data_IF_576915966762
#
_entry.id   IF_576915966762
#
_cell.length_a   1.000
_cell.length_b   1.000
_cell.length_c   1.000
_cell.angle_alpha   90.00
_cell.angle_beta   90.00
_cell.angle_gamma   90.00
#
_symmetry.space_group_name_H-M   'P 1'
#
loop_
_entity.id
_entity.type
_entity.pdbx_description
1 polymer ?
#
# COMPACT_ATOMS: atom_id res chain seq x y z
N UNK A 1 47.82 -56.60 -11.36
CA UNK A 1 47.03 -56.03 -10.49
C UNK A 1 46.95 -54.56 -9.98
N UNK A 2 47.85 -54.24 -10.74
CA UNK A 2 47.66 -52.45 -10.29
C UNK A 2 46.86 -51.31 -11.06
N UNK A 3 46.33 -51.94 -12.43
CA UNK A 3 45.99 -50.92 -13.18
C UNK A 3 44.39 -51.43 -12.97
N UNK A 4 43.50 -51.86 -12.36
CA UNK A 4 41.76 -51.94 -11.81
C UNK A 4 41.53 -51.26 -10.95
N UNK A 5 42.56 -51.05 -10.46
CA UNK A 5 42.28 -50.04 -8.92
C UNK A 5 41.87 -48.68 -9.44
N UNK A 6 42.94 -48.05 -10.60
CA UNK A 6 42.70 -46.77 -10.54
C UNK A 6 41.24 -46.42 -11.35
N UNK A 7 40.89 -47.45 -12.26
CA UNK A 7 39.34 -47.29 -13.27
C UNK A 7 38.58 -47.42 -11.97
N UNK A 8 38.30 -48.25 -10.92
CA UNK A 8 37.59 -47.88 -9.55
C UNK A 8 37.18 -46.73 -9.08
N UNK A 9 38.51 -45.80 -8.95
CA UNK A 9 38.35 -44.79 -8.02
C UNK A 9 37.89 -43.75 -8.64
N UNK A 10 38.28 -44.06 -10.50
CA UNK A 10 37.81 -42.75 -11.12
C UNK A 10 36.24 -42.93 -11.66
N UNK A 11 35.95 -44.13 -11.77
CA UNK A 11 34.19 -44.01 -11.78
C UNK A 11 33.80 -43.32 -10.63
N UNK A 12 34.19 -44.43 -9.45
CA UNK A 12 33.05 -43.86 -8.37
C UNK A 12 33.41 -41.93 -7.94
N UNK A 13 34.62 -41.64 -8.33
CA UNK A 13 34.68 -40.08 -8.50
C UNK A 13 33.71 -39.75 -9.63
N UNK A 14 33.10 -39.78 -10.39
CA UNK A 14 32.51 -39.57 -12.12
C UNK A 14 31.01 -39.47 -11.66
N UNK A 15 30.70 -40.72 -10.68
CA UNK A 15 29.30 -41.37 -9.86
C UNK A 15 28.42 -40.26 -8.95
N UNK A 16 29.95 -39.84 -8.02
CA UNK A 16 29.54 -38.59 -7.09
C UNK A 16 29.60 -37.47 -7.73
N UNK A 17 30.36 -36.74 -8.58
CA UNK A 17 30.16 -35.64 -9.14
C UNK A 17 28.65 -35.34 -9.96
N UNK A 18 28.37 -36.57 -10.45
CA UNK A 18 27.08 -36.78 -11.00
C UNK A 18 26.15 -36.49 -10.41
N UNK A 19 26.17 -37.24 -9.13
CA UNK A 19 24.89 -37.13 -7.76
C UNK A 19 24.69 -35.86 -7.53
N UNK A 20 25.89 -34.74 -7.11
CA UNK A 20 26.13 -33.62 -6.68
C UNK A 20 25.49 -32.53 -7.58
N UNK A 21 25.60 -33.01 -9.32
CA UNK A 21 24.84 -31.88 -9.85
C UNK A 21 23.83 -31.90 -10.18
N UNK A 22 22.87 -32.94 -10.00
CA UNK A 22 21.49 -32.89 -9.96
C UNK A 22 20.91 -32.78 -8.60
N UNK A 23 21.38 -32.44 -7.25
CA UNK A 23 20.73 -31.22 -6.52
C UNK A 23 20.66 -29.61 -6.29
N UNK A 24 19.21 -29.82 -6.67
CA UNK A 24 18.58 -28.24 -6.95
C UNK A 24 18.88 -27.26 -7.68
N UNK A 25 17.30 -28.21 -8.82
CA UNK A 25 16.81 -27.24 -9.55
C UNK A 25 16.05 -26.82 -8.15
N UNK A 26 15.74 -25.55 -7.48
CA UNK A 26 14.13 -25.10 -7.38
C UNK A 26 13.11 -25.50 -7.76
N UNK A 27 12.27 -26.66 -7.62
CA UNK A 27 11.47 -26.70 -7.62
C UNK A 27 10.32 -25.55 -7.59
N UNK A 28 10.14 -24.63 -8.45
CA UNK A 28 9.19 -23.43 -8.77
C UNK A 28 8.00 -23.76 -8.00
N UNK A 29 7.46 -23.59 -6.83
CA UNK A 29 6.55 -23.98 -6.47
C UNK A 29 5.28 -23.13 -6.27
N UNK A 30 4.41 -23.17 -8.10
CA UNK A 30 3.37 -22.62 -8.26
C UNK A 30 3.06 -21.99 -6.62
N UNK A 31 2.84 -20.64 -6.52
CA UNK A 31 1.93 -20.47 -5.22
C UNK A 31 0.40 -20.37 -6.30
N UNK A 32 -0.26 -21.22 -5.71
CA UNK A 32 -1.97 -21.42 -5.85
C UNK A 32 -2.70 -21.20 -4.86
N UNK A 33 -3.39 -20.27 -4.88
CA UNK A 33 -4.48 -20.30 -4.01
C UNK A 33 -6.02 -20.29 -4.97
N UNK A 34 -6.60 -21.56 -4.20
CA UNK A 34 -7.73 -22.33 -5.05
C UNK A 34 -8.61 -21.24 -4.55
N UNK A 35 -9.23 -20.63 -5.65
CA UNK A 35 -10.43 -19.46 -5.70
C UNK A 35 -11.43 -19.44 -6.81
N UNK A 36 -12.62 -19.05 -6.63
CA UNK A 36 -14.01 -19.40 -7.45
C UNK A 36 -13.84 -17.46 -7.70
N UNK A 37 -14.49 -16.58 -8.95
CA UNK A 37 -14.99 -15.41 -9.11
C UNK A 37 -16.50 -15.98 -9.83
N UNK A 38 -17.08 -14.64 -9.63
CA UNK A 38 -18.25 -14.41 -10.01
C UNK A 38 -19.01 -12.87 -9.96
N UNK A 39 -19.65 -12.63 -10.63
CA UNK A 39 -20.64 -11.57 -10.73
C UNK A 39 -22.23 -11.65 -10.30
N UNK A 40 -22.74 -11.16 -9.65
CA UNK A 40 -24.49 -10.68 -9.51
C UNK A 40 -25.17 -9.99 -10.31
N UNK A 41 -26.20 -10.08 -10.45
CA UNK A 41 -27.11 -9.11 -11.75
C UNK A 41 -26.36 -8.34 -11.28
N UNK A 42 -26.78 -7.49 -10.09
CA UNK A 42 -26.42 -5.71 -9.85
C UNK A 42 -25.18 -5.71 -10.38
N UNK A 43 -24.17 -6.13 -10.80
CA UNK A 43 -22.84 -6.02 -11.13
C UNK A 43 -21.81 -6.36 -9.56
N UNK A 44 -22.08 -6.30 -8.48
CA UNK A 44 -21.45 -6.82 -7.84
C UNK A 44 -20.32 -8.51 -7.94
N UNK A 45 -18.68 -7.70 -8.01
CA UNK A 45 -18.20 -8.82 -7.91
C UNK A 45 -18.08 -9.65 -6.59
N UNK A 46 -17.93 -10.94 -6.99
CA UNK A 46 -17.48 -12.09 -5.47
C UNK A 46 -16.68 -12.90 -5.67
N UNK A 47 -15.40 -12.94 -5.07
CA UNK A 47 -14.40 -14.01 -5.09
C UNK A 47 -14.30 -15.20 -4.11
N UNK A 48 -14.20 -16.48 -3.90
CA UNK A 48 -14.55 -17.07 -2.95
C UNK A 48 -13.42 -18.02 -3.12
N UNK A 49 -12.56 -18.38 -2.00
CA UNK A 49 -10.90 -18.75 -1.20
C UNK A 49 -11.30 -19.65 -0.13
N UNK A 50 -12.28 -20.58 -0.51
CA UNK A 50 -12.01 -21.78 0.65
C UNK A 50 -10.54 -22.37 1.06
N UNK A 51 -10.74 -22.20 2.46
CA UNK A 51 -9.41 -22.82 3.60
C UNK A 51 -9.91 -23.22 4.88
N UNK A 52 -9.64 -24.32 5.01
CA UNK A 52 -10.25 -25.26 5.97
C UNK A 52 -9.10 -25.63 7.00
N UNK A 53 -7.75 -25.14 7.12
CA UNK A 53 -6.28 -25.28 7.43
C UNK A 53 -6.96 -24.49 9.14
N UNK A 54 -8.07 -23.14 9.53
CA UNK A 54 -8.35 -22.76 10.74
C UNK A 54 -9.73 -22.39 10.56
N UNK A 55 -10.57 -22.39 11.60
CA UNK A 55 -11.95 -22.62 11.75
C UNK A 55 -12.35 -21.09 11.52
N UNK A 56 -11.89 -20.19 10.84
CA UNK A 56 -12.13 -18.65 10.55
C UNK A 56 -12.50 -18.74 9.08
N UNK A 57 -13.38 -17.11 8.58
CA UNK A 57 -13.47 -16.92 7.61
C UNK A 57 -13.29 -15.26 8.00
N UNK A 58 -12.82 -14.43 6.46
CA UNK A 58 -12.36 -13.37 6.60
C UNK A 58 -13.48 -12.83 5.08
N UNK A 59 -14.21 -12.16 5.68
CA UNK A 59 -15.01 -11.41 4.32
C UNK A 59 -14.15 -9.97 4.69
N UNK A 60 -13.94 -9.44 2.91
CA UNK A 60 -13.79 -8.09 2.80
C UNK A 60 -14.32 -7.78 1.87
N UNK A 61 -15.15 -6.46 2.00
CA UNK A 61 -15.45 -5.58 1.11
C UNK A 61 -14.87 -4.25 0.65
N UNK A 62 -14.21 -4.33 -0.76
CA UNK A 62 -13.62 -3.45 -1.34
C UNK A 62 -14.24 -2.60 -2.33
N UNK A 63 -14.06 -1.50 -2.13
CA UNK A 63 -15.01 -0.30 -3.19
C UNK A 63 -13.63 0.54 -3.91
N UNK A 64 -13.89 0.44 -5.09
CA UNK A 64 -13.58 1.50 -6.22
C UNK A 64 -13.50 2.72 -5.88
N UNK A 65 -13.39 3.23 -4.46
CA UNK A 65 -13.49 4.49 -4.15
C UNK A 65 -12.47 5.11 -3.19
N UNK A 66 -11.43 6.16 -3.42
CA UNK A 66 -10.97 6.84 -2.55
C UNK A 66 -10.78 7.82 -2.57
N UNK A 67 -9.45 8.55 -1.56
CA UNK A 67 -9.64 10.51 -2.07
C UNK A 67 -9.24 10.94 -2.88
N UNK A 68 -8.76 9.96 -4.44
CA UNK A 68 -9.13 10.47 -5.39
C UNK A 68 -9.85 10.69 -6.58
N UNK A 69 -11.10 10.23 -5.86
CA UNK A 69 -12.58 10.35 -6.11
C UNK A 69 -13.28 11.33 -5.58
N UNK A 70 -12.60 12.34 -4.76
CA UNK A 70 -12.96 13.41 -4.24
C UNK A 70 -13.17 14.96 -5.16
N UNK A 71 -13.60 15.96 -5.00
CA UNK A 71 -13.47 16.99 -5.01
C UNK A 71 -12.47 18.01 -4.56
N UNK A 72 -11.90 19.04 -4.91
CA UNK A 72 -10.98 20.16 -4.20
C UNK A 72 -12.24 21.01 -3.91
N UNK A 73 -11.39 20.81 -2.58
CA UNK A 73 -12.94 21.96 -1.42
C UNK A 73 -13.93 20.37 -1.04
N UNK A 74 -13.41 19.51 -1.00
CA UNK A 74 -14.05 18.38 -0.43
C UNK A 74 -13.40 16.76 -0.46
N UNK A 75 -12.25 17.50 0.20
CA UNK A 75 -11.22 16.45 0.41
C UNK A 75 -11.51 15.52 2.06
N UNK A 76 -11.57 14.35 2.01
CA UNK A 76 -11.14 13.27 3.11
C UNK A 76 -12.88 12.87 3.43
N UNK A 77 -13.15 12.89 2.40
CA UNK A 77 -14.64 12.13 2.07
C UNK A 77 -14.67 11.04 2.22
N UNK A 78 -13.88 10.20 1.53
CA UNK A 78 -13.76 8.71 1.08
C UNK A 78 -12.94 8.30 2.70
N UNK A 79 -11.96 9.10 3.09
CA UNK A 79 -11.91 8.73 4.75
C UNK A 79 -12.89 8.60 6.15
N UNK A 80 -13.65 9.80 5.47
CA UNK A 80 -14.98 9.85 6.71
C UNK A 80 -16.01 9.33 6.37
N UNK A 81 -16.35 8.59 5.63
CA UNK A 81 -17.19 7.18 4.88
C UNK A 81 -16.26 6.06 5.46
N UNK A 82 -14.86 5.70 5.56
CA UNK A 82 -14.50 4.75 6.43
C UNK A 82 -15.18 4.99 7.65
N UNK A 83 -14.92 6.11 8.34
CA UNK A 83 -15.56 6.13 10.18
C UNK A 83 -17.44 6.04 9.76
N UNK A 84 -17.56 6.55 8.67
CA UNK A 84 -19.67 6.93 8.92
C UNK A 84 -19.85 5.11 9.11
N UNK A 85 -19.53 4.43 8.22
CA UNK A 85 -19.74 2.90 7.81
C UNK A 85 -19.90 2.16 9.61
N UNK A 86 -18.93 2.59 10.29
CA UNK A 86 -19.41 2.03 11.53
C UNK A 86 -20.48 2.81 12.57
N UNK A 87 -20.93 3.79 12.10
CA UNK A 87 -22.47 4.12 12.87
C UNK A 87 -23.33 3.81 13.20
N UNK A 88 -23.40 2.26 12.80
CA UNK A 88 -24.71 1.70 12.41
C UNK A 88 -25.41 2.15 11.04
N UNK A 89 -26.57 1.04 11.16
CA UNK A 89 -26.96 1.20 9.39
C UNK A 89 -28.97 0.77 9.99
N UNK A 90 -29.62 0.70 8.82
CA UNK A 90 -30.99 0.32 8.84
C UNK A 90 -31.14 -0.81 9.87
N UNK A 91 -31.11 -1.64 10.01
CA UNK A 91 -31.18 -3.14 10.85
C UNK A 91 -29.89 -3.50 11.70
N UNK A 92 -28.89 -2.64 11.67
CA UNK A 92 -27.72 -2.58 13.09
C UNK A 92 -27.48 -1.55 13.37
N UNK A 93 -28.36 -1.21 14.48
CA UNK A 93 -27.51 -0.02 15.35
C UNK A 93 -26.19 0.02 15.96
N UNK A 94 -25.96 1.37 16.09
CA UNK A 94 -24.66 2.22 16.44
C UNK A 94 -23.65 0.50 17.43
N UNK A 95 -22.85 0.55 17.27
CA UNK A 95 -22.19 -0.38 18.10
C UNK A 95 -22.78 -1.98 18.30
N UNK A 96 -23.36 -2.25 17.72
CA UNK A 96 -23.93 -3.56 17.16
C UNK A 96 -23.42 -4.30 16.04
N UNK A 97 -22.50 -3.74 15.24
CA UNK A 97 -21.17 -4.40 14.58
C UNK A 97 -19.95 -5.32 14.95
N UNK A 98 -19.57 -4.16 15.83
CA UNK A 98 -18.38 -4.88 16.89
C UNK A 98 -18.69 -5.34 17.99
N UNK A 99 -20.03 -5.54 18.48
CA UNK A 99 -20.14 -6.63 19.72
C UNK A 99 -20.70 -7.70 18.78
N UNK A 100 -21.33 -7.75 18.29
CA UNK A 100 -21.44 -9.14 17.35
C UNK A 100 -19.97 -10.13 16.97
N UNK A 101 -19.19 -9.07 15.97
CA UNK A 101 -17.94 -9.57 15.71
C UNK A 101 -16.48 -9.87 16.63
N UNK A 102 -16.92 -8.61 17.99
CA UNK A 102 -15.47 -9.11 18.63
C UNK A 102 -16.37 -9.84 19.74
N UNK A 103 -17.45 -9.97 19.85
CA UNK A 103 -18.28 -11.30 21.25
C UNK A 103 -18.41 -12.62 20.62
N UNK A 104 -17.97 -12.67 19.70
CA UNK A 104 -17.39 -14.11 18.78
C UNK A 104 -15.72 -14.58 18.88
N UNK A 105 -15.12 -13.33 19.09
CA UNK A 105 -14.08 -13.86 19.09
C UNK A 105 -13.00 -13.30 17.83
N UNK A 106 -14.26 -12.20 17.00
CA UNK A 106 -13.41 -11.99 15.95
C UNK A 106 -13.18 -10.59 15.99
N UNK A 107 -12.72 -10.29 14.56
CA UNK A 107 -11.94 -8.72 14.47
C UNK A 107 -12.77 -7.71 13.04
N UNK A 108 -12.52 -6.58 13.23
CA UNK A 108 -13.22 -6.00 12.20
C UNK A 108 -12.44 -4.26 12.26
N UNK A 109 -12.08 -3.78 11.06
CA UNK A 109 -11.88 -2.67 10.75
C UNK A 109 -12.13 -2.24 9.10
N UNK A 110 -11.81 -0.91 8.74
CA UNK A 110 -11.68 -0.31 7.84
C UNK A 110 -10.45 0.03 7.35
N UNK A 111 -10.23 0.97 5.81
CA UNK A 111 -9.09 1.30 5.50
C UNK A 111 -9.37 1.71 4.37
N UNK A 112 -9.05 3.50 3.84
CA UNK A 112 -8.90 3.97 2.92
C UNK A 112 -7.67 4.46 2.15
N UNK A 113 -7.53 4.48 0.98
CA UNK A 113 -6.22 4.84 0.25
C UNK A 113 -6.71 5.84 -0.89
N UNK A 114 -5.39 6.39 -1.46
CA UNK A 114 -6.38 7.08 -2.41
C UNK A 114 -7.00 6.28 -3.58
N UNK A 115 -7.18 5.19 -3.82
CA UNK A 115 -7.78 4.50 -4.83
C UNK A 115 -8.64 3.67 -4.31
N UNK A 116 -8.85 3.26 -3.25
CA UNK A 116 -9.73 2.35 -2.82
C UNK A 116 -10.30 2.55 -1.43
N UNK A 117 -11.73 2.07 -0.87
CA UNK A 117 -11.56 1.87 0.60
C UNK A 117 -12.22 0.67 0.60
N UNK A 118 -11.79 -0.23 1.89
CA UNK A 118 -11.79 -1.43 1.88
C UNK A 118 -12.75 -1.77 3.86
N UNK A 119 -13.46 -2.30 4.00
CA UNK A 119 -13.85 -2.87 5.33
C UNK A 119 -13.58 -4.38 4.93
N UNK A 120 -13.22 -5.03 6.19
CA UNK A 120 -13.11 -6.34 6.68
C UNK A 120 -13.28 -6.60 7.72
N UNK A 121 -13.63 -8.36 8.29
CA UNK A 121 -13.21 -8.73 9.50
C UNK A 121 -12.85 -10.26 8.84
N UNK A 122 -12.76 -10.66 10.60
CA UNK A 122 -12.07 -11.77 10.29
C UNK A 122 -13.20 -12.37 11.53
N UNK A 123 -13.85 -13.60 11.50
CA UNK A 123 -14.79 -14.10 12.51
C UNK A 123 -14.68 -15.65 12.68
N UNK A 124 -14.94 -16.56 13.46
CA UNK A 124 -15.59 -17.71 13.29
C UNK A 124 -16.59 -18.21 12.06
N UNK A 125 -15.69 -19.38 11.44
CA UNK A 125 -16.49 -19.97 10.25
C UNK A 125 -18.11 -20.07 10.22
N UNK A 126 -18.60 -20.55 11.20
CA UNK A 126 -19.91 -20.77 11.54
C UNK A 126 -20.46 -19.58 11.72
N UNK A 127 -19.69 -18.07 11.64
CA UNK A 127 -20.89 -16.91 11.95
C UNK A 127 -20.46 -15.93 10.69
N UNK A 128 -20.33 -17.16 9.35
CA UNK A 128 -20.06 -16.18 7.82
C UNK A 128 -21.62 -15.70 7.56
N UNK A 129 -22.61 -16.29 7.99
CA UNK A 129 -23.78 -15.16 7.75
C UNK A 129 -23.97 -14.14 8.05
N UNK A 130 -23.60 -14.20 9.53
CA UNK A 130 -23.65 -12.73 10.34
C UNK A 130 -22.67 -11.94 10.00
N UNK A 131 -21.99 -12.33 9.39
CA UNK A 131 -20.87 -11.30 8.50
C UNK A 131 -21.44 -10.89 6.84
N UNK A 132 -21.68 -11.59 6.73
CA UNK A 132 -22.30 -11.26 5.01
C UNK A 132 -23.63 -10.25 5.71
N UNK A 133 -24.57 -10.03 6.85
CA UNK A 133 -25.34 -9.16 6.89
C UNK A 133 -25.31 -8.17 7.45
N UNK A 134 -23.79 -8.45 8.26
CA UNK A 134 -23.60 -6.66 8.69
C UNK A 134 -22.88 -5.95 7.56
N UNK A 135 -21.89 -6.65 6.87
CA UNK A 135 -21.26 -6.04 5.72
C UNK A 135 -22.42 -5.60 4.82
N UNK A 136 -23.45 -6.73 4.20
CA UNK A 136 -24.61 -5.76 3.25
C UNK A 136 -25.82 -4.72 3.89
N UNK A 137 -25.73 -5.05 5.37
CA UNK A 137 -26.72 -3.73 5.82
C UNK A 137 -26.12 -2.53 5.89
N UNK A 138 -24.71 -2.68 6.12
CA UNK A 138 -24.14 -1.11 6.10
C UNK A 138 -23.62 -0.91 4.54
N UNK A 139 -24.19 -1.48 3.58
CA UNK A 139 -24.23 -1.19 1.75
C UNK A 139 -25.30 -0.69 1.57
N UNK A 140 -26.56 -1.24 1.93
CA UNK A 140 -27.59 -0.99 1.54
C UNK A 140 -28.35 0.12 2.47
N UNK A 141 -28.41 0.17 3.58
CA UNK A 141 -29.46 0.54 4.18
C UNK A 141 -28.45 1.65 5.08
N UNK A 142 -27.36 2.29 5.01
CA UNK A 142 -26.21 2.81 5.86
C UNK A 142 -26.76 4.63 5.78
N UNK A 143 -27.16 4.89 4.41
CA UNK A 143 -28.29 6.14 4.68
C UNK A 143 -29.44 6.56 5.27
N UNK A 144 -30.17 4.99 5.77
CA UNK A 144 -31.19 5.55 6.21
C UNK A 144 -31.10 5.48 7.66
N UNK A 145 -29.96 5.74 8.67
CA UNK A 145 -29.78 6.45 9.54
C UNK A 145 -28.67 7.62 9.98
N UNK A 146 -28.11 7.39 9.01
CA UNK A 146 -27.19 9.12 8.72
C UNK A 146 -27.92 10.36 8.95
N UNK A 147 -27.54 10.42 9.80
CA UNK A 147 -28.32 11.90 10.17
C UNK A 147 -26.67 13.34 10.35
N UNK A 148 -27.02 14.26 10.43
CA UNK A 148 -25.97 15.15 10.77
C UNK A 148 -25.67 15.11 11.99
N UNK A 149 -25.98 14.76 13.17
CA UNK A 149 -25.55 14.53 14.40
C UNK A 149 -24.51 13.19 14.15
N UNK A 150 -24.53 12.04 13.98
CA UNK A 150 -23.66 11.24 13.08
C UNK A 150 -22.53 11.67 12.73
N UNK A 151 -22.90 12.78 11.65
CA UNK A 151 -21.96 13.27 10.57
C UNK A 151 -21.13 13.83 11.54
N UNK A 152 -21.32 14.60 12.31
CA UNK A 152 -20.53 15.79 13.23
C UNK A 152 -19.42 14.85 13.90
N UNK A 153 -20.09 13.94 14.48
CA UNK A 153 -19.40 13.40 15.61
C UNK A 153 -18.13 12.21 14.63
N UNK A 154 -18.58 11.93 13.59
CA UNK A 154 -17.58 11.31 13.04
C UNK A 154 -16.06 12.43 12.33
N UNK A 155 -17.25 13.68 11.71
CA UNK A 155 -15.97 14.65 11.48
C UNK A 155 -15.26 15.04 12.50
N UNK A 156 -15.60 14.87 13.61
CA UNK A 156 -14.35 15.51 14.63
C UNK A 156 -13.79 14.83 14.99
N UNK A 157 -13.96 12.84 14.95
CA UNK A 157 -12.97 12.09 15.20
C UNK A 157 -11.81 12.31 14.09
N UNK A 158 -12.53 12.09 13.22
CA UNK A 158 -11.71 12.39 11.65
C UNK A 158 -10.32 13.66 12.02
N UNK A 159 -11.06 15.24 12.44
CA UNK A 159 -10.08 16.05 12.47
C UNK A 159 -9.45 15.79 14.05
N UNK A 160 -9.76 14.82 15.22
CA UNK A 160 -9.09 15.09 15.82
C UNK A 160 -8.09 14.10 15.48
N UNK A 161 -8.05 12.50 14.89
CA UNK A 161 -7.16 12.10 14.22
C UNK A 161 -6.28 12.51 13.52
N UNK A 162 -6.66 13.31 12.82
CA UNK A 162 -5.77 14.73 11.85
C UNK A 162 -4.54 15.15 12.94
N UNK A 163 -5.26 15.70 13.86
CA UNK A 163 -4.14 16.45 14.59
C UNK A 163 -3.46 15.28 15.26
N UNK A 164 -3.57 14.45 15.52
CA UNK A 164 -2.78 13.53 16.27
C UNK A 164 -2.03 12.60 15.50
N UNK A 165 -2.40 12.39 14.43
CA UNK A 165 -1.41 11.38 13.32
C UNK A 165 -0.56 12.31 12.36
N UNK A 166 -0.78 13.79 12.36
CA UNK A 166 -0.31 14.58 11.44
C UNK A 166 0.32 16.18 12.00
N UNK A 167 -1.20 16.51 12.44
CA UNK A 167 -0.89 18.01 13.06
C UNK A 167 0.39 18.38 13.72
N UNK A 168 -0.16 17.32 15.19
CA UNK A 168 0.91 17.23 16.51
C UNK A 168 1.96 15.48 16.54
N UNK A 169 2.22 15.13 15.43
CA UNK A 169 3.15 14.20 15.21
C UNK A 169 4.23 14.61 14.47
N UNK A 170 5.38 14.70 14.92
CA UNK A 170 7.11 14.38 14.69
C UNK A 170 7.25 14.20 13.54
N UNK A 171 6.94 14.89 12.25
CA UNK A 171 7.42 14.39 10.82
C UNK A 171 5.52 14.74 10.01
N UNK A 172 4.90 14.40 11.18
CA UNK A 172 3.79 14.05 10.47
C UNK A 172 3.16 14.60 9.15
N UNK A 173 3.36 15.73 8.57
CA UNK A 173 3.53 16.65 7.22
C UNK A 173 4.18 16.01 6.22
N UNK A 174 4.83 15.43 5.84
CA UNK A 174 5.84 14.69 5.28
C UNK A 174 5.21 14.32 4.16
N UNK A 175 4.16 13.63 4.03
CA UNK A 175 3.05 13.07 3.27
C UNK A 175 2.41 14.41 2.69
N UNK A 176 1.71 14.65 3.26
CA UNK A 176 1.06 16.11 2.59
C UNK A 176 1.88 17.19 1.95
N UNK A 177 2.82 17.51 2.72
CA UNK A 177 4.29 18.81 1.49
C UNK A 177 4.46 17.34 0.67
N UNK A 178 4.59 16.00 0.27
CA UNK A 178 5.63 15.44 -0.65
C UNK A 178 4.57 15.24 -2.05
N UNK A 179 3.02 14.94 -1.47
CA UNK A 179 1.57 14.76 -2.13
C UNK A 179 1.53 16.90 -3.03
N UNK A 180 1.12 17.83 -2.31
CA UNK A 180 1.31 18.71 -2.43
C UNK A 180 2.22 19.20 -3.34
N UNK A 181 3.75 18.65 -3.72
CA UNK A 181 4.78 19.16 -4.29
C UNK A 181 4.77 18.28 -5.44
N UNK A 182 4.71 17.47 -5.24
CA UNK A 182 4.72 16.34 -6.72
C UNK A 182 3.88 16.33 -7.28
N UNK A 183 2.52 16.09 -7.21
CA UNK A 183 1.41 16.52 -7.93
C UNK A 183 0.51 18.00 -8.20
N UNK A 184 0.21 18.39 -9.29
CA UNK A 184 -0.10 19.38 -9.87
C UNK A 184 -1.04 19.96 -9.22
N UNK A 185 -2.12 20.90 -8.63
CA UNK A 185 -3.03 21.34 -7.78
C UNK A 185 -4.25 20.64 -8.08
N UNK A 186 -4.41 20.42 -9.61
CA UNK A 186 -5.52 19.59 -10.08
C UNK A 186 -5.62 18.22 -10.34
N UNK A 187 -4.73 17.68 -10.03
CA UNK A 187 -4.21 16.62 -10.00
C UNK A 187 -4.63 15.57 -8.74
N UNK A 188 -5.60 14.16 -8.74
CA UNK A 188 -6.40 14.00 -7.66
C UNK A 188 -5.40 13.48 -6.75
N UNK A 189 -4.05 13.10 -6.79
CA UNK A 189 -3.37 12.71 -5.81
C UNK A 189 -2.61 14.00 -5.11
N UNK A 190 -2.98 15.25 -5.29
CA UNK A 190 -2.20 16.76 -4.75
C UNK A 190 -2.32 16.61 -3.23
N UNK A 191 -3.53 15.73 -2.49
CA UNK A 191 -4.02 15.59 -1.19
C UNK A 191 -4.22 14.51 -0.66
N UNK A 192 -3.96 14.83 1.12
CA UNK A 192 -4.15 13.83 1.80
C UNK A 192 -5.30 12.91 1.78
N UNK A 193 -5.27 11.65 1.78
CA UNK A 193 -6.61 10.76 2.32
C UNK A 193 -7.55 11.41 3.59
N UNK A 194 -7.00 11.69 4.30
CA UNK A 194 -7.77 12.39 5.48
C UNK A 194 -8.43 13.56 5.67
N UNK A 195 -7.52 14.31 4.15
CA UNK A 195 -8.50 15.88 4.00
C UNK A 195 -7.96 16.83 5.28
N UNK A 196 -8.32 18.40 4.17
CA UNK A 196 -8.15 19.27 5.25
C UNK A 196 -9.10 19.50 6.41
N UNK A 197 -8.99 20.34 7.46
CA UNK A 197 -9.61 20.59 8.13
C UNK A 197 -10.96 21.10 7.97
N UNK A 198 -10.71 22.53 7.05
CA UNK A 198 -11.57 23.13 5.76
C UNK A 198 -12.84 22.19 5.29
N UNK A 199 -12.17 21.36 4.53
CA UNK A 199 -12.88 20.84 3.87
C UNK A 199 -13.77 19.96 4.51
N UNK A 200 -13.57 19.31 5.68
CA UNK A 200 -14.07 18.41 6.46
C UNK A 200 -15.39 19.35 7.48
N UNK A 201 -14.96 20.26 7.79
CA UNK A 201 -15.80 21.10 8.63
C UNK A 201 -16.91 21.47 7.36
N UNK A 202 -16.62 22.09 6.05
CA UNK A 202 -17.68 22.06 5.30
C UNK A 202 -18.49 21.58 4.53
N UNK A 203 -18.09 20.15 4.57
CA UNK A 203 -18.83 18.62 4.54
C UNK A 203 -20.43 19.17 4.70
N UNK A 204 -21.41 18.89 3.90
CA UNK A 204 -23.00 18.95 3.64
C UNK A 204 -23.16 17.55 4.25
N UNK A 205 -23.96 17.55 4.81
CA UNK A 205 -25.14 16.24 5.05
C UNK A 205 -25.25 15.58 3.54
N UNK A 206 -25.81 16.73 2.20
CA UNK A 206 -26.66 16.34 1.59
C UNK A 206 -24.79 15.98 0.57
N UNK A 207 -24.08 16.17 0.54
CA UNK A 207 -22.63 16.16 -0.22
C UNK A 207 -22.25 14.86 0.13
N UNK A 208 -22.31 14.47 1.47
CA UNK A 208 -21.94 13.01 1.95
C UNK A 208 -22.67 11.87 1.41
N UNK A 209 -24.04 12.04 1.77
CA UNK A 209 -25.17 10.87 0.88
C UNK A 209 -24.98 11.26 -0.94
N UNK A 210 -24.39 11.69 -1.14
CA UNK A 210 -24.38 12.09 -2.97
C UNK A 210 -23.26 11.11 -3.33
N UNK A 211 -22.05 11.41 -2.44
CA UNK A 211 -20.61 10.74 -2.61
C UNK A 211 -21.54 9.24 -2.11
N UNK A 212 -21.76 8.96 -1.23
CA UNK A 212 -21.88 7.75 -0.74
C UNK A 212 -22.72 6.97 -1.97
N UNK A 213 -23.77 7.41 -2.44
CA UNK A 213 -25.09 7.05 -3.04
C UNK A 213 -24.41 6.46 -4.51
N UNK A 214 -23.02 7.83 -4.98
CA UNK A 214 -22.22 7.35 -5.97
C UNK A 214 -20.96 5.91 -6.11
N UNK A 215 -21.03 6.09 -5.16
CA UNK A 215 -19.04 5.33 -5.11
C UNK A 215 -19.51 3.85 -4.46
N UNK A 216 -20.45 3.92 -3.25
CA UNK A 216 -20.78 2.84 -2.68
C UNK A 216 -21.87 2.02 -2.98
N UNK A 217 -22.21 1.05 -4.27
CA UNK A 217 -22.93 0.39 -4.56
C UNK A 217 -22.49 -0.75 -5.20
N UNK A 218 -23.03 -1.86 -5.36
CA UNK A 218 -22.84 -3.60 -5.99
C UNK A 218 -21.84 -3.09 -7.11
N UNK A 219 -22.04 -2.69 -8.06
CA UNK A 219 -21.39 -2.45 -9.23
C UNK A 219 -19.77 -1.89 -9.07
N UNK A 220 -19.35 -1.45 -8.04
CA UNK A 220 -17.87 -0.47 -7.71
C UNK A 220 -17.94 -1.57 -6.57
N UNK A 221 -18.18 -2.54 -6.30
CA UNK A 221 -17.99 -3.40 -5.07
C UNK A 221 -17.19 -4.89 -5.62
N UNK A 222 -16.49 -5.15 -4.69
CA UNK A 222 -15.86 -6.48 -4.31
C UNK A 222 -16.75 -7.04 -3.07
N UNK A 223 -16.62 -8.41 -3.07
CA UNK A 223 -16.85 -8.81 -1.97
C UNK A 223 -15.96 -10.35 -1.64
N UNK A 224 -15.43 -10.44 -0.84
CA UNK A 224 -14.05 -11.31 -1.00
C UNK A 224 -14.03 -12.26 -0.12
N UNK A 225 -13.92 -13.46 0.24
CA UNK A 225 -14.08 -14.48 1.27
C UNK A 225 -13.13 -15.51 1.22
N UNK A 226 -12.63 -15.60 2.20
CA UNK A 226 -11.53 -16.50 2.58
C UNK A 226 -11.42 -17.05 3.48
N UNK A 227 -11.35 -18.70 3.88
CA UNK A 227 -11.83 -19.51 5.21
C UNK A 227 -11.75 -20.35 4.91
N UNK A 228 -13.04 -21.09 6.11
CA UNK A 228 -12.90 -22.19 6.43
C UNK A 228 -15.22 -21.73 6.16
N UNK A 229 -15.05 -22.43 4.74
CA UNK A 229 -16.64 -22.42 4.18
C UNK A 229 -17.11 -23.17 2.78
N UNK A 230 -17.86 -23.68 2.82
CA UNK A 230 -18.12 -24.35 1.13
C UNK A 230 -18.83 -23.14 0.28
N UNK A 231 -18.47 -23.41 -0.96
CA UNK A 231 -18.88 -22.77 -1.70
C UNK A 231 -20.28 -22.50 -2.63
N UNK A 232 -20.88 -23.48 -2.15
CA UNK A 232 -22.27 -24.09 -2.15
C UNK A 232 -23.31 -23.59 -0.88
N UNK A 233 -22.89 -23.22 -0.28
CA UNK A 233 -23.66 -22.75 1.01
C UNK A 233 -23.05 -21.00 1.15
N UNK A 234 -22.05 -20.44 0.62
CA UNK A 234 -21.86 -19.03 0.36
C UNK A 234 -22.78 -18.36 -0.83
N UNK A 235 -22.60 -19.33 -1.79
CA UNK A 235 -23.14 -18.35 -2.87
C UNK A 235 -24.75 -17.87 -2.78
N UNK A 236 -25.32 -18.87 -2.09
CA UNK A 236 -26.91 -18.31 -1.99
C UNK A 236 -26.98 -16.81 -1.05
N UNK A 237 -25.90 -17.30 0.41
CA UNK A 237 -26.01 -16.32 1.06
C UNK A 237 -25.63 -14.71 0.61
N UNK A 238 -24.92 -14.56 0.03
CA UNK A 238 -24.40 -13.55 -0.68
C UNK A 238 -25.19 -13.19 -1.48
N UNK A 239 -26.07 -13.94 -2.46
CA UNK A 239 -26.83 -13.74 -3.63
C UNK A 239 -28.22 -12.84 -2.45
N UNK A 240 -29.05 -13.71 -1.26
CA UNK A 240 -29.99 -13.25 -0.27
C UNK A 240 -29.28 -11.91 0.21
N UNK A 241 -28.26 -11.82 0.52
CA UNK A 241 -28.04 -10.40 1.32
C UNK A 241 -27.50 -9.10 0.21
N UNK A 242 -26.60 -9.29 -1.04
CA UNK A 242 -26.60 -8.28 -1.59
C UNK A 242 -26.82 -8.14 -2.69
N UNK A 243 -27.92 -9.07 -3.45
CA UNK A 243 -28.60 -9.54 -4.88
C UNK A 243 -29.59 -8.65 -4.89
N UNK A 244 -30.77 -8.12 -4.26
CA UNK A 244 -31.48 -7.18 -4.18
C UNK A 244 -31.41 -5.72 -4.61
N UNK A 245 -29.90 -5.33 -3.77
CA UNK A 245 -29.70 -4.16 -4.06
C UNK A 245 -29.15 -3.33 -5.24
N UNK A 246 -29.65 -2.19 -5.59
CA UNK A 246 -29.64 -1.62 -7.05
C UNK A 246 -28.28 -1.43 -7.58
N UNK A 247 -28.41 -1.80 -8.54
CA UNK A 247 -26.68 -1.79 -9.34
C UNK A 247 -26.24 -0.54 -8.82
N UNK A 248 -26.30 0.26 -8.80
CA UNK A 248 -25.33 2.08 -8.57
C UNK A 248 -25.37 2.49 -10.24
N UNK A 249 -25.16 3.61 -10.13
CA UNK A 249 -25.10 4.81 -11.14
C UNK A 249 -23.05 4.10 -11.85
N UNK A 250 -22.88 4.81 -13.43
CA UNK A 250 -21.64 4.65 -13.83
C UNK A 250 -20.73 5.12 -13.35
N UNK A 251 -19.47 5.36 -12.94
CA UNK A 251 -18.74 6.00 -12.47
C UNK A 251 -17.99 6.43 -13.52
N UNK A 252 -18.06 7.92 -13.58
CA UNK A 252 -16.42 8.43 -14.53
C UNK A 252 -15.50 8.48 -13.59
N UNK A 253 -14.25 7.80 -14.13
CA UNK A 253 -13.36 8.15 -13.12
C UNK A 253 -12.44 8.74 -13.45
N UNK A 254 -11.43 9.81 -12.49
CA UNK A 254 -10.80 10.84 -12.31
C UNK A 254 -9.71 10.75 -13.20
N UNK A 255 -8.89 11.17 -14.49
CA UNK A 255 -7.55 10.89 -14.61
C UNK A 255 -6.81 11.76 -13.99
N UNK A 256 -5.45 10.18 -13.85
CA UNK A 256 -4.80 10.86 -12.71
C UNK A 256 -3.11 9.84 -13.44
N UNK A 257 -2.64 10.92 -14.66
CA UNK A 257 -1.57 10.47 -15.44
C UNK A 257 -0.23 10.47 -14.62
N UNK A 258 0.52 9.72 -14.27
CA UNK A 258 1.81 9.61 -13.78
C UNK A 258 2.47 11.43 -14.30
N UNK A 259 3.07 11.84 -13.43
CA UNK A 259 4.07 13.16 -12.77
C UNK A 259 4.96 12.95 -13.46
N UNK A 260 6.01 13.73 -13.93
CA UNK A 260 7.33 14.00 -14.55
C UNK A 260 8.04 15.61 -13.45
N UNK A 261 9.22 15.55 -13.15
CA UNK A 261 9.79 16.51 -12.73
C UNK A 261 11.06 17.04 -13.73
N UNK A 262 11.14 18.17 -14.20
CA UNK A 262 12.34 18.67 -15.08
C UNK A 262 13.49 18.83 -14.87
N UNK A 263 13.13 19.40 -12.91
CA UNK A 263 14.42 19.58 -12.41
C UNK A 263 14.07 19.72 -10.62
N UNK A 264 14.87 19.37 -10.11
CA UNK A 264 14.98 19.85 -8.46
C UNK A 264 14.34 20.39 -7.66
N UNK A 265 13.02 19.87 -6.73
CA UNK A 265 12.95 21.05 -5.79
C UNK A 265 12.84 21.16 -4.45
N UNK A 266 13.60 21.77 -4.57
CA UNK A 266 14.09 22.20 -2.90
C UNK A 266 13.40 22.46 -1.71
N UNK A 267 13.05 22.07 -0.48
CA UNK A 267 11.90 22.25 0.51
C UNK A 267 12.91 22.47 1.85
N UNK A 268 11.98 23.16 2.75
CA UNK A 268 12.38 23.23 3.94
C UNK A 268 11.44 22.90 4.96
N UNK A 269 11.06 22.33 5.49
CA UNK A 269 9.95 22.43 6.93
C UNK A 269 10.74 22.58 7.78
N UNK A 270 10.18 23.32 8.59
CA UNK A 270 10.81 23.40 10.32
C UNK A 270 9.25 23.01 11.25
N UNK A 271 9.73 22.13 11.71
CA UNK A 271 8.83 21.15 12.68
C UNK A 271 8.98 21.08 14.07
N UNK A 272 8.10 20.78 15.05
CA UNK A 272 8.29 20.50 16.35
C UNK A 272 9.38 18.93 16.33
N UNK A 273 10.47 19.08 15.86
CA UNK A 273 11.27 17.67 16.28
C UNK A 273 12.61 17.72 16.94
N UNK A 274 13.71 17.07 17.30
CA UNK A 274 14.93 17.44 17.87
C UNK A 274 15.96 17.01 16.58
N UNK A 275 15.55 16.30 15.89
CA UNK A 275 16.63 15.63 14.72
C UNK A 275 16.25 16.13 13.48
N UNK A 276 16.85 16.81 12.62
CA UNK A 276 16.29 17.08 11.48
C UNK A 276 16.63 15.43 10.63
N UNK A 277 15.58 15.49 9.46
CA UNK A 277 15.46 14.34 8.62
C UNK A 277 15.42 14.66 7.23
N UNK A 278 15.71 14.54 5.85
CA UNK A 278 16.39 14.29 5.37
C UNK A 278 14.97 13.19 4.42
N UNK A 279 14.03 13.57 3.31
CA UNK A 279 13.04 12.91 2.60
C UNK A 279 13.95 13.17 0.76
N UNK A 280 13.96 12.67 0.15
CA UNK A 280 14.50 12.31 -1.26
C UNK A 280 13.18 11.86 -1.85
N UNK A 281 12.28 12.16 -2.64
CA UNK A 281 11.46 11.54 -3.65
C UNK A 281 11.01 11.82 -5.04
N UNK A 282 11.12 10.68 -6.05
CA UNK A 282 10.96 10.94 -7.75
C UNK A 282 9.43 10.42 -7.68
N UNK A 283 9.30 10.93 -8.91
CA UNK A 283 7.62 10.59 -9.18
C UNK A 283 8.43 9.59 -10.06
N UNK A 284 7.20 8.11 -9.72
CA UNK A 284 7.45 7.14 -10.68
C UNK A 284 5.74 6.50 -11.08
N UNK A 285 6.13 5.13 -11.85
CA UNK A 285 4.72 4.81 -12.27
C UNK A 285 4.01 4.24 -11.77
N UNK A 286 2.82 4.26 -11.97
CA UNK A 286 1.73 3.01 -11.02
C UNK A 286 1.68 1.59 -11.08
N UNK A 287 0.16 1.11 -10.85
CA UNK A 287 0.06 0.06 -10.25
C UNK A 287 0.21 -0.63 -12.26
N UNK A 288 -0.36 -0.16 -13.04
CA UNK A 288 -0.27 -0.49 -14.93
C UNK A 288 1.11 -1.29 -15.41
N UNK A 289 2.53 -0.69 -14.58
CA UNK A 289 3.58 -0.56 -15.30
C UNK A 289 4.61 -2.02 -14.49
N UNK A 290 5.31 -2.31 -15.39
CA UNK A 290 5.57 -3.66 -15.08
C UNK A 290 7.03 -3.21 -14.17
N UNK A 291 7.83 -1.91 -15.06
CA UNK A 291 8.73 -1.30 -13.76
C UNK A 291 8.82 -1.17 -12.22
N UNK A 292 7.31 -1.11 -12.12
CA UNK A 292 7.25 -1.22 -10.51
C UNK A 292 7.40 -2.28 -9.77
N UNK A 293 7.64 -3.85 -10.14
CA UNK A 293 8.55 -5.04 -9.75
C UNK A 293 10.16 -4.73 -9.57
N UNK A 294 10.81 -4.04 -10.52
CA UNK A 294 12.12 -3.49 -10.36
C UNK A 294 12.18 -2.67 -9.52
N UNK A 295 11.76 -1.65 -9.45
CA UNK A 295 11.56 -0.44 -8.58
C UNK A 295 11.19 -1.07 -7.01
N UNK A 296 10.75 -1.82 -6.51
CA UNK A 296 10.68 -2.85 -5.38
C UNK A 296 11.42 -3.36 -5.04
N UNK A 297 12.26 -3.94 -5.96
CA UNK A 297 13.44 -4.94 -5.67
C UNK A 297 14.42 -3.81 -5.38
N UNK A 298 14.87 -2.51 -5.88
CA UNK A 298 15.50 -1.57 -6.30
C UNK A 298 15.23 -1.32 -4.08
N UNK A 299 14.43 -1.21 -4.13
CA UNK A 299 13.89 -0.58 -2.29
C UNK A 299 14.92 -1.76 -1.68
N UNK A 300 15.01 -2.91 -1.82
CA UNK A 300 15.54 -4.01 -1.06
C UNK A 300 16.69 -4.22 -1.02
N UNK A 301 17.58 -3.21 -2.13
CA UNK A 301 18.74 -4.04 -2.37
C UNK A 301 19.28 -2.38 -1.62
N UNK A 302 18.70 -1.26 -1.78
CA UNK A 302 19.24 0.58 -1.49
C UNK A 302 19.06 0.79 -0.05
N UNK A 303 18.22 0.08 1.07
CA UNK A 303 18.23 0.38 1.89
C UNK A 303 17.05 -1.03 2.89
N UNK A 304 17.05 -0.59 3.82
CA UNK A 304 16.40 -1.37 5.00
C UNK A 304 17.57 -2.66 5.87
N UNK A 305 17.59 -3.79 5.54
CA UNK A 305 18.47 -4.84 6.17
C UNK A 305 20.19 -4.26 6.43
N UNK A 306 21.05 -4.80 7.27
CA UNK A 306 22.07 -4.30 7.16
C UNK A 306 23.21 -4.46 5.86
N UNK A 307 22.82 -5.48 5.48
CA UNK A 307 23.70 -5.62 4.14
C UNK A 307 23.10 -4.71 2.67
N UNK A 308 22.57 -3.74 3.08
CA UNK A 308 21.88 -2.67 1.79
C UNK A 308 22.92 -1.70 1.32
N UNK A 309 23.09 -1.29 0.50
CA UNK A 309 24.02 -0.13 0.21
C UNK A 309 24.26 1.21 0.61
N UNK A 310 22.63 1.66 0.93
CA UNK A 310 22.87 2.71 1.72
C UNK A 310 22.90 2.58 3.32
N UNK A 311 22.22 1.51 3.62
CA UNK A 311 22.26 1.14 4.94
C UNK A 311 23.41 0.75 5.91
N UNK A 312 23.94 -0.16 5.00
CA UNK A 312 26.20 -0.48 5.12
C UNK A 312 26.38 0.64 5.22
N UNK A 313 27.23 1.62 3.84
CA UNK A 313 27.31 2.26 3.92
C UNK A 313 27.17 3.53 5.17
N UNK A 314 26.05 4.26 5.32
CA UNK A 314 26.24 5.73 5.91
C UNK A 314 25.57 5.31 6.90
N UNK A 315 25.19 4.02 7.53
CA UNK A 315 24.70 3.63 8.86
C UNK A 315 26.13 2.39 9.91
N UNK A 316 26.27 1.75 8.96
CA UNK A 316 27.31 1.07 9.69
C UNK A 316 28.66 1.74 9.50
N UNK A 317 29.20 1.58 7.92
CA UNK A 317 30.24 1.87 8.11
C UNK A 317 31.19 3.31 8.06
N UNK A 318 30.44 4.14 7.78
CA UNK A 318 30.69 6.24 7.65
C UNK A 318 29.75 6.58 8.85
N UNK A 319 28.72 5.84 9.56
CA UNK A 319 27.85 6.24 10.86
C UNK A 319 27.70 7.61 10.49
N UNK A 320 26.95 8.20 9.51
CA UNK A 320 26.55 9.20 9.07
C UNK A 320 25.10 9.02 8.89
N UNK A 321 24.57 8.60 9.34
CA UNK A 321 22.72 7.98 9.76
C UNK A 321 22.47 6.97 10.51
N UNK A 322 21.49 7.37 11.43
CA UNK A 322 20.89 6.52 12.41
C UNK A 322 20.13 5.11 11.56
N UNK A 323 18.99 6.06 10.49
CA UNK A 323 17.71 4.74 9.90
C UNK A 323 18.18 5.40 8.34
N UNK A 324 17.67 4.68 7.55
CA UNK A 324 17.30 4.93 6.49
C UNK A 324 16.40 3.88 5.59
N UNK A 325 15.33 4.42 5.29
CA UNK A 325 14.47 3.53 4.52
C UNK A 325 13.89 3.95 3.15
N UNK A 326 14.12 3.22 1.90
CA UNK A 326 13.01 2.95 0.76
C UNK A 326 12.17 2.82 0.47
N UNK A 327 11.03 3.21 0.00
CA UNK A 327 9.55 2.62 -0.32
C UNK A 327 9.64 2.91 -2.20
N UNK A 328 9.03 2.23 -2.35
CA UNK A 328 8.07 1.89 -3.84
C UNK A 328 6.16 2.51 -3.16
N UNK A 329 5.71 3.51 -3.86
CA UNK A 329 4.40 3.20 -3.54
C UNK A 329 3.87 3.74 -5.15
N UNK A 330 3.37 2.53 -5.60
CA UNK A 330 2.54 2.44 -6.96
C UNK A 330 1.15 2.51 -6.29
N UNK A 331 0.42 3.89 -6.28
CA UNK A 331 -0.87 4.07 -7.07
C UNK A 331 -1.55 3.95 -7.50
N UNK A 332 -2.83 3.39 -7.88
CA UNK A 332 -3.18 2.47 -9.24
C UNK A 332 -3.03 3.39 -11.10
N UNK A 333 -2.26 4.67 -10.80
CA UNK A 333 -2.47 5.48 -11.71
C UNK A 333 -0.98 6.17 -11.50
N UNK A 334 -0.50 6.51 -11.01
CA UNK A 334 1.19 7.06 -10.86
C UNK A 334 1.52 6.52 -9.53
N UNK A 335 2.77 6.79 -9.38
CA UNK A 335 3.39 6.41 -7.88
C UNK A 335 4.73 7.30 -7.73
N UNK A 336 5.39 7.37 -6.47
CA UNK A 336 6.61 7.84 -6.15
C UNK A 336 7.85 6.82 -5.69
N UNK A 337 9.13 6.95 -5.76
CA UNK A 337 9.75 6.30 -4.85
C UNK A 337 10.48 7.21 -3.99
N UNK A 338 10.83 6.61 -2.91
CA UNK A 338 11.04 7.44 -1.49
C UNK A 338 12.31 6.95 -0.41
N UNK A 339 13.22 7.74 -0.48
CA UNK A 339 14.45 8.18 0.54
C UNK A 339 14.08 8.72 1.59
N UNK A 340 14.32 7.73 2.47
CA UNK A 340 13.75 8.54 4.12
C UNK A 340 15.25 8.33 4.71
N UNK A 341 15.88 9.29 5.42
CA UNK A 341 17.25 9.60 6.08
C UNK A 341 17.24 10.75 7.02
N UNK A 342 17.28 9.78 8.21
CA UNK A 342 17.76 10.58 9.68
C UNK A 342 19.49 10.40 10.15
N UNK A 343 19.94 11.76 10.26
CA UNK A 343 21.11 11.60 10.44
C UNK A 343 21.75 11.62 11.54
N UNK A 344 22.40 11.38 12.02
CA UNK A 344 23.57 11.14 13.65
C UNK A 344 23.42 12.42 13.65
N UNK A 345 23.41 12.82 15.17
CA UNK A 345 23.38 14.10 15.67
C UNK A 345 24.80 14.72 15.50
N UNK A 346 24.68 16.15 14.71
CA UNK A 346 26.03 16.71 14.56
C UNK A 346 26.64 16.84 12.83
N UNK A 347 25.26 15.58 11.94
CA UNK A 347 25.75 15.26 11.00
C UNK A 347 24.87 16.34 9.64
N UNK A 348 25.60 17.05 9.44
CA UNK A 348 24.88 17.71 8.02
C UNK A 348 24.32 17.03 7.32
N UNK A 349 23.05 17.91 6.78
CA UNK A 349 21.99 17.08 5.92
C UNK A 349 22.64 17.38 3.99
N UNK A 350 23.25 18.25 4.49
CA UNK A 350 24.07 18.53 2.91
C UNK A 350 25.20 17.20 2.52
N UNK A 351 26.12 16.90 3.80
CA UNK A 351 27.36 15.81 3.39
C UNK A 351 25.92 14.34 3.19
N UNK A 352 25.28 14.08 3.94
CA UNK A 352 24.49 13.29 3.95
C UNK A 352 23.89 12.60 2.35
N UNK A 353 23.30 14.22 1.86
CA UNK A 353 23.00 14.02 0.88
C UNK A 353 23.96 13.82 -0.34
N UNK A 354 25.04 14.06 -0.28
CA UNK A 354 26.00 14.25 -1.12
C UNK A 354 26.35 12.81 -1.41
N UNK A 355 26.87 11.87 0.06
CA UNK A 355 27.04 10.77 0.17
C UNK A 355 25.89 9.96 -0.19
N UNK A 356 24.37 9.64 -0.13
CA UNK A 356 23.58 9.29 -0.70
C UNK A 356 23.51 8.78 -1.97
N UNK A 357 23.47 10.31 -2.77
CA UNK A 357 23.74 10.49 -4.22
C UNK A 357 25.39 9.70 -4.82
N UNK A 358 26.40 9.99 -4.46
CA UNK A 358 27.47 9.12 -4.90
C UNK A 358 27.17 7.40 -4.92
N UNK A 359 26.47 6.85 -3.77
CA UNK A 359 26.26 5.76 -3.62
C UNK A 359 24.94 5.25 -5.00
N UNK A 360 24.17 5.90 -5.13
CA UNK A 360 22.67 5.67 -5.95
C UNK A 360 23.60 6.00 -7.82
N UNK A 361 24.56 6.72 -7.56
CA UNK A 361 25.32 7.31 -8.94
C UNK A 361 26.16 5.62 -9.28
N UNK A 362 26.82 5.21 -8.11
CA UNK A 362 27.62 3.98 -8.57
C UNK A 362 26.70 2.85 -8.98
N UNK A 363 25.23 3.21 -7.68
CA UNK A 363 24.40 2.19 -8.63
C UNK A 363 23.88 2.36 -9.89
N UNK A 364 23.35 3.30 -10.94
CA UNK A 364 23.32 3.53 -11.75
C UNK A 364 24.43 2.87 -12.62
N UNK A 365 25.26 3.48 -12.35
CA UNK A 365 26.48 3.17 -12.96
C UNK A 365 26.81 1.93 -13.27
N UNK A 366 26.87 0.85 -12.46
CA UNK A 366 27.41 -0.37 -12.30
C UNK A 366 26.48 -1.66 -12.39
N UNK A 367 24.83 -1.52 -12.07
CA UNK A 367 23.91 -1.83 -11.44
C UNK A 367 24.14 -2.72 -10.23
N UNK A 368 23.41 -3.39 -10.28
CA UNK A 368 23.15 -4.71 -8.57
C UNK A 368 24.26 -5.73 -8.81
N UNK A 369 24.64 -6.46 -8.13
CA UNK A 369 25.12 -7.91 -7.88
C UNK A 369 23.99 -8.50 -8.35
N UNK A 370 24.56 -9.74 -9.18
CA UNK A 370 23.20 -11.27 -8.41
C UNK A 370 23.36 -11.49 -7.40
N UNK A 371 24.03 -11.52 -6.67
CA UNK A 371 23.83 -11.71 -4.71
C UNK A 371 22.57 -10.26 -4.15
N UNK A 372 22.55 -9.12 -4.67
CA UNK A 372 21.57 -8.03 -4.65
C UNK A 372 20.88 -8.57 -4.73
N UNK A 373 20.49 -9.21 -6.17
CA UNK A 373 18.59 -9.56 -6.48
C UNK A 373 18.68 -10.74 -6.02
N UNK A 374 19.42 -11.25 -5.20
CA UNK A 374 18.99 -12.93 -4.82
C UNK A 374 18.41 -12.86 -3.66
N UNK A 375 19.06 -11.89 -2.56
CA UNK A 375 18.85 -11.28 -1.25
C UNK A 375 17.93 -10.32 -1.34
N UNK A 376 17.43 -9.79 -1.72
CA UNK A 376 16.08 -8.90 -2.16
C UNK A 376 14.90 -9.53 -2.75
N UNK A 377 15.09 -10.17 -3.40
CA UNK A 377 14.06 -11.11 -3.97
C UNK A 377 13.61 -12.12 -3.10
N UNK A 378 14.36 -13.06 -2.00
CA UNK A 378 14.24 -13.73 -1.53
C UNK A 378 13.20 -13.02 -0.32
N UNK A 379 13.56 -11.79 0.20
CA UNK A 379 13.07 -10.44 1.00
C UNK A 379 11.79 -10.92 0.57
N UNK A 380 11.64 -10.41 -0.23
CA UNK A 380 10.29 -10.24 -1.07
C UNK A 380 9.30 -11.44 -0.86
N UNK A 381 9.71 -12.83 -1.75
CA UNK A 381 8.82 -13.66 -1.65
C UNK A 381 8.75 -14.15 -0.27
N UNK A 382 9.40 -14.15 0.89
CA UNK A 382 8.84 -14.06 2.58
C UNK A 382 7.76 -13.02 2.79
N UNK A 383 7.93 -12.32 2.68
CA UNK A 383 6.80 -10.75 2.55
C UNK A 383 5.80 -11.33 1.76
N UNK A 384 5.65 -11.66 0.57
CA UNK A 384 4.60 -12.25 -0.33
C UNK A 384 3.93 -13.38 0.84
N UNK A 385 5.15 -14.21 0.60
CA UNK A 385 4.02 -15.91 1.14
C UNK A 385 3.36 -15.32 1.95
N UNK A 386 4.28 -14.52 3.41
CA UNK A 386 3.44 -14.39 5.12
C UNK A 386 2.48 -13.48 4.57
N UNK A 387 2.14 -13.00 3.79
CA UNK A 387 1.08 -11.97 3.45
C UNK A 387 -0.81 -12.78 3.14
N UNK A 388 0.13 -14.27 2.60
CA UNK A 388 -1.10 -15.17 2.26
C UNK A 388 -1.74 -16.34 3.35
N UNK A 389 -0.75 -16.20 4.50
CA UNK A 389 -1.11 -17.52 5.50
C UNK A 389 -2.24 -16.76 5.96
N UNK A 390 -2.42 -15.68 6.33
CA UNK A 390 -3.56 -15.65 7.22
C UNK A 390 -5.06 -15.62 5.97
N UNK A 391 -6.18 -15.64 6.63
CA UNK A 391 -7.32 -15.87 5.66
C UNK A 391 -7.88 -14.08 5.50
N UNK A 392 -7.74 -13.66 6.10
CA UNK A 392 -7.80 -11.62 5.64
C UNK A 392 -6.92 -11.55 4.46
N UNK A 393 -5.69 -12.01 5.05
CA UNK A 393 -4.24 -11.44 3.61
C UNK A 393 -4.81 -11.90 2.39
N UNK A 394 -5.45 -13.30 2.19
CA UNK A 394 -6.00 -14.03 1.30
C UNK A 394 -6.95 -13.21 0.75
N UNK A 395 -8.45 -13.03 1.44
CA UNK A 395 -9.39 -12.41 1.47
C UNK A 395 -8.86 -10.90 0.22
N UNK A 396 -8.39 -9.91 1.34
CA UNK A 396 -7.44 -8.74 0.28
C UNK A 396 -7.10 -9.04 -0.77
N UNK A 397 -6.04 -10.17 -0.58
CA UNK A 397 -5.48 -9.27 -1.61
C UNK A 397 -5.89 -10.26 -2.81
N UNK A 398 -7.06 -10.84 -3.51
CA UNK A 398 -7.54 -11.77 -4.40
C UNK A 398 -8.53 -10.33 -4.13
N UNK A 399 -9.22 -9.42 -3.36
CA UNK A 399 -9.99 -8.22 -3.74
C UNK A 399 -9.41 -7.19 -5.02
N UNK A 400 -8.00 -7.03 -3.62
CA UNK A 400 -7.49 -6.09 -4.52
C UNK A 400 -6.59 -5.97 -6.12
N UNK A 401 -6.45 -7.79 -6.27
CA UNK A 401 -6.30 -8.44 -8.05
C UNK A 401 -7.61 -8.17 -8.77
N UNK A 402 -8.44 -8.06 -8.11
CA UNK A 402 -9.55 -8.50 -9.10
C UNK A 402 -10.58 -7.00 -9.57
N UNK A 403 -10.00 -5.78 -8.29
CA UNK A 403 -10.45 -4.44 -8.25
C UNK A 403 -9.38 -3.65 -9.20
N UNK A 404 -8.10 -3.67 -9.29
CA UNK A 404 -6.95 -3.09 -9.76
C UNK A 404 -6.67 -3.68 -11.32
N UNK A 405 -6.50 -5.25 -11.30
CA UNK A 405 -6.34 -6.19 -12.62
C UNK A 405 -7.47 -6.68 -12.99
N UNK A 406 -8.94 -6.60 -12.95
CA UNK A 406 -9.89 -7.00 -13.22
C UNK A 406 -9.27 -8.64 -13.38
N UNK A 407 -8.16 -9.27 -12.40
CA UNK A 407 -8.14 -10.44 -11.90
C UNK A 407 -7.94 -10.86 -10.48
N UNK A 408 -8.60 -11.33 -9.97
CA UNK A 408 -8.32 -11.82 -8.48
C UNK A 408 -7.27 -12.72 -8.44
N UNK A 409 -6.62 -13.96 -9.64
CA UNK A 409 -5.56 -14.77 -9.64
C UNK A 409 -4.17 -13.52 -9.91
N UNK A 410 -4.51 -12.23 -10.49
CA UNK A 410 -2.96 -11.33 -9.97
C UNK A 410 -1.86 -11.61 -9.61
N UNK A 411 -2.33 -12.03 -8.25
CA UNK A 411 -0.82 -11.96 -7.25
C UNK A 411 0.31 -13.43 -8.03
N UNK A 412 -0.57 -14.55 -8.29
CA UNK A 412 0.73 -14.92 -9.05
C UNK A 412 1.71 -14.74 -10.35
N UNK A 413 0.53 -13.56 -10.92
CA UNK A 413 1.82 -13.06 -12.18
C UNK A 413 2.87 -11.92 -11.30
N UNK A 414 1.96 -11.46 -10.34
CA UNK A 414 2.87 -10.36 -9.72
C UNK A 414 4.05 -11.24 -9.02
N UNK A 415 4.31 -12.16 -8.12
CA UNK A 415 4.65 -13.00 -8.01
C UNK A 415 6.23 -13.49 -8.96
N UNK A 416 5.61 -13.82 -9.62
CA UNK A 416 6.53 -14.43 -11.23
C UNK A 416 7.59 -13.34 -11.52
N UNK A 417 6.70 -11.86 -11.87
CA UNK A 417 7.22 -10.84 -12.46
C UNK A 417 8.55 -10.09 -11.40
N UNK A 418 7.86 -10.03 -10.34
CA UNK A 418 9.29 -10.33 -8.91
C UNK A 418 10.18 -10.82 -8.91
N UNK A 419 9.72 -12.16 -8.89
CA UNK A 419 11.18 -13.12 -8.60
C UNK A 419 11.91 -13.10 -10.32
N UNK A 420 11.53 -12.53 -11.01
CA UNK A 420 11.72 -12.43 -12.55
C UNK A 420 12.68 -11.33 -12.84
N UNK A 421 13.01 -10.30 -11.98
CA UNK A 421 13.63 -9.09 -11.97
C UNK A 421 15.14 -9.26 -11.89
N UNK A 422 16.10 -8.76 -13.15
CA UNK A 422 17.44 -9.07 -13.17
C UNK A 422 18.01 -7.73 -12.71
N UNK A 423 19.57 -7.92 -12.41
CA UNK A 423 20.34 -6.51 -12.48
C UNK A 423 19.86 -5.79 -13.67
N UNK A 424 19.75 -5.94 -14.48
CA UNK A 424 19.89 -4.91 -15.68
C UNK A 424 18.20 -4.41 -15.78
N UNK A 425 17.15 -4.86 -14.99
CA UNK A 425 16.16 -4.32 -15.13
C UNK A 425 16.47 -3.12 -14.08
N UNK A 426 16.87 -3.82 -13.13
CA UNK A 426 17.17 -2.53 -11.22
C UNK A 426 17.89 -1.12 -12.17
N UNK A 427 18.82 -1.90 -12.61
CA UNK A 427 19.85 -1.08 -13.42
C UNK A 427 19.16 0.09 -13.91
N UNK A 428 18.32 -0.23 -15.22
CA UNK A 428 17.18 0.25 -16.48
C UNK A 428 16.46 1.41 -15.45
N UNK A 429 16.01 0.76 -13.99
CA UNK A 429 14.93 1.45 -13.44
C UNK A 429 15.32 2.95 -12.69
N UNK A 430 16.39 2.49 -12.24
CA UNK A 430 17.30 3.47 -11.31
C UNK A 430 17.75 4.65 -12.36
N UNK A 431 18.34 4.17 -13.51
CA UNK A 431 18.29 5.05 -14.45
C UNK A 431 17.52 6.35 -15.12
N UNK A 432 16.52 5.31 -15.10
CA UNK A 432 15.00 5.82 -15.81
C UNK A 432 14.22 6.74 -14.73
N UNK A 433 13.89 6.67 -13.30
CA UNK A 433 13.67 7.11 -12.27
C UNK A 433 14.39 7.92 -11.33
N UNK A 434 15.58 7.67 -11.04
CA UNK A 434 16.28 8.26 -10.24
C UNK A 434 17.06 9.40 -10.78
N UNK A 435 16.59 10.43 -11.30
CA UNK A 435 16.96 11.91 -12.10
C UNK A 435 17.21 12.63 -11.14
N UNK A 436 17.30 14.00 -11.84
CA UNK A 436 17.80 15.25 -11.46
C UNK A 436 16.35 15.62 -10.97
N UNK A 437 14.88 15.57 -11.47
CA UNK A 437 13.74 15.98 -11.53
C UNK A 437 13.69 15.29 -10.26
N UNK A 438 13.44 15.61 -8.48
CA UNK A 438 12.87 14.87 -7.93
C UNK A 438 12.99 16.20 -6.36
N UNK A 439 11.74 15.48 -5.65
CA UNK A 439 12.08 16.50 -4.65
C UNK A 439 12.98 16.41 -3.49
N UNK A 440 13.47 17.50 -2.81
CA UNK A 440 14.70 17.20 -1.67
C UNK A 440 13.53 17.88 -0.15
N UNK A 441 13.32 17.30 0.50
CA UNK A 441 12.71 18.12 1.64
C UNK A 441 13.74 17.81 2.67
N UNK A 442 14.00 18.77 3.69
CA UNK A 442 14.82 18.82 4.51
C UNK A 442 13.41 19.21 6.09
N UNK A 443 13.06 18.37 6.47
CA UNK A 443 12.51 18.31 7.76
C UNK A 443 13.29 18.93 8.97
N UNK A 444 13.03 20.12 9.73
CA UNK A 444 14.10 20.64 10.43
C UNK A 444 13.53 21.07 11.82
N UNK A 445 14.43 21.00 13.19
CA UNK A 445 13.59 21.89 14.08
C UNK A 445 13.40 23.28 13.86
N UNK A 446 12.35 23.67 14.58
CA UNK A 446 11.61 25.24 15.15
C UNK A 446 12.79 26.36 15.17
N UNK A 447 13.52 26.94 13.99
CA UNK A 447 14.45 28.35 13.92
C UNK A 447 15.40 27.39 13.43
N UNK A 448 16.01 26.63 12.92
CA UNK A 448 16.86 25.85 12.26
C UNK A 448 16.91 25.27 11.03
N UNK A 449 16.58 26.73 10.23
CA UNK A 449 16.82 26.32 8.55
C UNK A 449 17.36 26.21 8.61
N UNK A 450 18.72 26.56 9.06
CA UNK A 450 20.66 26.54 8.35
C UNK A 450 20.41 24.82 8.78
N UNK A 451 20.21 24.01 9.48
CA UNK A 451 20.26 22.68 9.64
C UNK A 451 19.45 21.86 7.66
N UNK A 452 19.14 22.59 7.13
CA UNK A 452 18.20 22.11 5.64
C UNK A 452 19.70 21.80 4.55
N UNK A 453 19.34 20.46 4.02
CA UNK A 453 20.58 20.29 2.78
C UNK A 453 20.52 21.84 2.07
N UNK A 454 21.96 22.00 1.50
CA UNK A 454 21.95 23.31 0.67
C UNK A 454 20.51 24.53 1.75
N UNK A 455 20.54 24.95 2.40
CA UNK A 455 19.92 26.18 2.80
C UNK A 455 19.85 26.98 2.10
N UNK A 456 20.77 27.76 1.57
CA UNK A 456 20.64 28.71 0.80
C UNK A 456 19.79 28.43 -0.97
N UNK A 457 19.59 27.03 -1.37
CA UNK A 457 19.17 26.65 -2.59
C UNK A 457 17.59 26.65 -1.90
N UNK A 458 16.92 26.05 -0.52
CA UNK A 458 15.80 25.53 0.23
C UNK A 458 14.64 26.19 0.28
N UNK A 459 13.49 26.28 -0.54
CA UNK A 459 13.10 27.39 -0.13
C UNK A 459 11.85 26.75 0.87
N UNK A 460 11.25 27.50 2.28
CA UNK A 460 10.24 27.06 3.07
C UNK A 460 9.23 27.18 2.77
N UNK A 461 8.89 25.97 2.92
CA UNK A 461 7.74 25.42 2.82
C UNK A 461 6.30 26.27 3.62
N UNK A 462 5.09 26.37 3.04
CA UNK A 462 4.22 27.39 4.04
C UNK A 462 2.85 26.47 3.63
N UNK A 463 2.30 26.01 4.26
CA UNK A 463 1.01 25.28 4.39
C UNK A 463 -0.12 26.46 3.85
N UNK A 464 -0.71 26.15 2.76
CA UNK A 464 -1.92 26.60 1.82
C UNK A 464 -3.10 26.89 2.41
N UNK A 465 -3.22 25.93 3.80
CA UNK A 465 -4.77 25.64 4.63
C UNK A 465 -5.02 26.00 6.13
N UNK A 466 -3.76 27.53 6.68
CA UNK A 466 -3.46 28.06 8.10
C UNK A 466 -4.43 29.15 7.88
#
# INVERSE_FOLDING_TARGET
>A
MRNTAAFLVLAFAAAVATLVAQSSQPKSSTLQIPFESYALPNGLRVVLAPNNTSPTVAVTVWYHVGSKNEAKGKTGFAHLFEHVMFTGSGHVPYGVHDRLTEGVGGSNNGTTSRDRTMYFETIPSNYLETALWLESDRMGFLLDTLDIQKLDAQRDIVKNERRQSMDNQPYGLVDEIVSNTLYPAAHPYSWDVIGSMTDLTAASETDVKEFFKRYYAPANAIVSIAGDFQPQQAKPLVARYFGEFPRGPAIVRPAAPPVTLDRETRLVYEDRVQVPRLVIVWPTVGRQSDDRFALRVLDQIVAGPRTTRLTKALVYDRQLATSITARQDPDESAGEWRLTITPRPGVSLTDLEAATDAILDTLKAEGPTGEEIQRATAGLELGFVNGLESNLGRSMRLADGLGYENDAGSFQTEYQKMLAVTPADVKRVANKYLTKGRIVLSVVPIGKKEMASKPSESTPYRRTDQ
#
